data_IF_633643401457
#
_entry.id   IF_633643401457
#
_cell.length_a   1.000
_cell.length_b   1.000
_cell.length_c   1.000
_cell.angle_alpha   90.00
_cell.angle_beta   90.00
_cell.angle_gamma   90.00
#
_symmetry.space_group_name_H-M   'P 1'
#
loop_
_entity.id
_entity.type
_entity.pdbx_description
1 polymer ?
#
# COMPACT_ATOMS: atom_id res chain seq x y z
N UNK A 1 8.75 17.80 2.49
CA UNK A 1 8.79 17.23 1.72
C UNK A 1 10.26 15.62 1.71
N UNK A 2 10.74 16.26 2.76
CA UNK A 2 11.20 14.78 3.66
C UNK A 2 11.10 13.81 3.82
N UNK A 3 9.60 14.18 4.33
CA UNK A 3 8.35 12.72 5.07
C UNK A 3 8.39 11.85 3.64
N UNK A 4 7.85 12.93 2.70
CA UNK A 4 7.22 11.85 1.45
C UNK A 4 8.55 11.13 0.33
N UNK A 5 9.75 11.68 0.22
CA UNK A 5 11.08 10.78 0.01
C UNK A 5 11.21 10.10 0.64
N UNK A 6 11.22 10.18 1.67
CA UNK A 6 11.99 8.77 2.80
C UNK A 6 10.65 7.56 2.68
N UNK A 7 9.56 8.32 2.35
CA UNK A 7 8.36 7.34 2.37
C UNK A 7 7.78 6.41 0.68
N UNK A 8 8.77 7.21 -0.53
CA UNK A 8 8.21 6.49 -1.22
C UNK A 8 9.66 5.70 -1.39
N UNK A 9 10.83 6.00 -1.07
CA UNK A 9 11.98 5.24 -1.04
C UNK A 9 11.83 3.74 -0.29
N UNK A 10 11.02 3.90 1.07
CA UNK A 10 10.89 2.93 1.49
C UNK A 10 9.57 1.93 1.34
N UNK A 11 8.92 2.44 0.13
CA UNK A 11 7.65 1.97 -0.67
C UNK A 11 8.03 0.97 -1.80
N UNK A 12 9.11 1.90 -2.79
CA UNK A 12 10.01 1.23 -3.71
C UNK A 12 11.10 0.22 -2.93
N UNK A 13 11.73 0.22 -2.04
CA UNK A 13 12.31 -0.92 -1.47
C UNK A 13 11.86 -2.37 -1.15
N UNK A 14 10.09 -1.71 -0.43
CA UNK A 14 9.32 -2.90 0.05
C UNK A 14 8.81 -4.01 -1.34
N UNK A 15 8.96 -2.74 -3.02
CA UNK A 15 8.26 -3.50 -3.74
C UNK A 15 8.90 -4.07 -4.09
N UNK A 16 10.54 -3.95 -4.52
CA UNK A 16 11.75 -4.50 -5.24
C UNK A 16 12.18 -5.51 -4.55
N UNK A 17 11.65 -5.68 -2.86
CA UNK A 17 12.16 -6.74 -2.61
C UNK A 17 11.02 -7.82 -2.27
N UNK A 18 9.92 -7.30 -2.58
CA UNK A 18 8.81 -8.40 -2.84
C UNK A 18 8.85 -9.02 -4.51
N UNK A 19 9.24 -8.07 -5.37
CA UNK A 19 9.70 -8.65 -6.80
C UNK A 19 10.62 -10.34 -7.00
N UNK A 20 11.63 -9.95 -6.06
CA UNK A 20 12.83 -10.89 -5.60
C UNK A 20 12.41 -12.38 -4.83
N UNK A 21 11.63 -11.64 -3.92
CA UNK A 21 11.05 -12.72 -2.62
C UNK A 21 9.65 -12.60 -2.41
N UNK A 22 8.56 -13.11 -2.80
CA UNK A 22 7.58 -12.52 -3.02
C UNK A 22 6.67 -13.38 -1.66
N UNK A 23 7.71 -14.81 -1.14
CA UNK A 23 6.82 -15.09 -0.09
C UNK A 23 7.61 -14.48 0.87
N UNK A 24 8.70 -14.33 1.19
CA UNK A 24 9.55 -13.46 2.44
C UNK A 24 8.70 -12.36 2.71
N UNK A 25 8.44 -11.83 1.40
CA UNK A 25 7.74 -9.99 1.33
C UNK A 25 6.65 -9.94 2.12
N UNK A 26 5.77 -11.27 2.11
CA UNK A 26 4.85 -11.18 2.29
C UNK A 26 4.19 -11.74 4.20
N UNK A 27 5.45 -12.92 4.68
CA UNK A 27 5.76 -12.75 5.85
C UNK A 27 5.91 -11.72 6.41
N UNK A 28 7.04 -10.87 5.97
CA UNK A 28 7.59 -9.51 6.26
C UNK A 28 6.15 -8.26 6.71
N UNK A 29 5.64 -8.24 5.81
CA UNK A 29 4.22 -7.52 5.84
C UNK A 29 3.33 -8.01 6.87
N UNK A 30 3.29 -9.74 7.43
CA UNK A 30 1.93 -10.01 8.46
C UNK A 30 2.67 -9.63 9.36
N UNK A 31 3.72 -9.03 9.90
CA UNK A 31 4.26 -8.77 10.89
C UNK A 31 4.20 -7.21 11.30
N UNK A 32 3.65 -6.49 10.22
CA UNK A 32 3.56 -5.08 10.37
C UNK A 32 2.14 -5.21 11.42
N UNK A 33 2.37 -4.13 12.36
CA UNK A 33 1.17 -3.54 12.90
C UNK A 33 -0.52 -3.44 12.32
N UNK A 34 -1.32 -4.05 12.78
CA UNK A 34 -2.80 -4.22 12.59
C UNK A 34 -3.00 -4.42 11.07
N UNK A 35 -1.88 -5.09 10.65
CA UNK A 35 -1.75 -6.31 9.49
C UNK A 35 -2.63 -7.78 10.00
N UNK A 36 -3.69 -8.00 9.42
CA UNK A 36 -4.53 -9.49 10.25
C UNK A 36 -4.72 -10.01 8.87
N UNK A 37 -4.41 -12.01 9.31
CA UNK A 37 -4.66 -12.79 8.38
C UNK A 37 -5.83 -12.41 7.17
N UNK A 38 -6.43 -12.24 7.60
CA UNK A 38 -8.10 -12.00 6.83
C UNK A 38 -7.93 -10.79 6.14
N UNK A 39 -7.14 -9.83 6.43
CA UNK A 39 -6.65 -8.89 5.50
C UNK A 39 -6.22 -8.78 4.12
N UNK A 40 -5.31 -10.29 4.69
CA UNK A 40 -4.70 -10.87 3.22
C UNK A 40 -5.64 -11.59 2.10
N UNK A 41 -6.48 -11.91 2.85
CA UNK A 41 -7.83 -12.91 1.60
C UNK A 41 -8.72 -11.90 1.40
N UNK A 42 -9.06 -10.45 2.07
CA UNK A 42 -9.08 -9.62 1.57
C UNK A 42 -9.16 -9.08 0.16
N UNK A 43 -7.85 -8.07 0.64
CA UNK A 43 -7.11 -7.83 -0.42
C UNK A 43 -6.59 -8.49 -1.77
N UNK A 44 -6.46 -9.96 -1.69
CA UNK A 44 -6.02 -10.52 -2.78
C UNK A 44 -8.02 -11.00 -3.42
N UNK A 45 -8.58 -11.43 -3.05
CA UNK A 45 -10.17 -11.18 -3.70
C UNK A 45 -10.37 -10.02 -4.53
N UNK A 46 -10.14 -8.47 -3.78
CA UNK A 46 -10.32 -7.63 -4.23
C UNK A 46 -9.47 -7.22 -5.47
N UNK A 47 -7.64 -7.79 -5.45
CA UNK A 47 -7.23 -7.57 -6.52
C UNK A 47 -7.48 -8.55 -7.87
N UNK A 48 -8.35 -9.45 -7.52
CA UNK A 48 -8.89 -10.84 -8.38
C UNK A 48 -9.53 -10.03 -9.37
N UNK A 49 -10.55 -9.42 -8.28
CA UNK A 49 -12.00 -9.01 -8.82
C UNK A 49 -12.02 -7.62 -9.25
N UNK A 50 -11.13 -7.04 -9.25
CA UNK A 50 -10.84 -5.55 -9.76
C UNK A 50 -9.58 -4.97 -10.39
N UNK A 51 -9.91 -4.03 -11.10
CA UNK A 51 -8.30 -3.54 -11.80
C UNK A 51 -7.37 -2.98 -10.54
N UNK A 52 -6.42 -2.66 -10.81
CA UNK A 52 -5.16 -1.99 -9.85
C UNK A 52 -5.51 -0.78 -9.73
N UNK A 53 -6.18 -0.17 -10.80
CA UNK A 53 -6.71 0.89 -10.40
C UNK A 53 -8.11 1.52 -9.54
N UNK A 54 -8.89 0.19 -9.66
CA UNK A 54 -10.33 0.47 -8.28
C UNK A 54 -9.43 0.08 -7.07
N UNK A 55 -8.71 -1.00 -6.87
CA UNK A 55 -7.73 -1.64 -5.69
C UNK A 55 -7.13 -0.18 -5.40
N UNK A 56 -6.55 0.63 -6.03
CA UNK A 56 -5.83 1.64 -5.44
C UNK A 56 -6.58 2.94 -5.12
N UNK A 57 -7.29 3.13 -5.40
CA UNK A 57 -9.36 3.95 -5.15
C UNK A 57 -9.65 3.67 -3.94
N UNK A 58 -9.87 2.07 -2.98
CA UNK A 58 -10.46 1.58 -2.48
C UNK A 58 -9.82 1.66 -0.91
N UNK A 59 -8.28 0.98 -1.42
CA UNK A 59 -7.22 1.17 -0.59
C UNK A 59 -7.12 1.81 0.53
N UNK A 60 -7.36 3.09 0.67
CA UNK A 60 -7.57 3.83 1.93
C UNK A 60 -8.60 3.73 2.67
N UNK A 61 -9.78 3.11 1.85
CA UNK A 61 -11.02 3.58 3.06
C UNK A 61 -11.57 1.74 3.33
N UNK A 62 -10.52 0.99 2.79
CA UNK A 62 -10.14 -0.50 3.55
C UNK A 62 -9.98 -0.30 4.98
N UNK A 63 -9.51 0.35 5.38
CA UNK A 63 -8.76 0.44 6.85
C UNK A 63 -7.62 -0.86 7.05
N UNK A 64 -7.15 -1.35 5.57
CA UNK A 64 -6.16 -2.43 5.45
C UNK A 64 -4.57 -1.54 5.15
N UNK A 65 -3.58 -1.66 5.93
CA UNK A 65 -2.12 -0.94 5.44
C UNK A 65 -1.74 -1.29 4.13
N UNK A 66 -1.46 -0.34 3.47
CA UNK A 66 -0.87 0.31 2.14
C UNK A 66 -0.14 -0.59 1.56
N UNK A 67 1.02 -1.02 2.69
CA UNK A 67 2.42 -2.40 2.06
C UNK A 67 1.52 -3.33 1.90
N UNK A 68 0.61 -3.99 2.32
CA UNK A 68 -0.13 -4.88 2.17
C UNK A 68 -0.38 -5.53 0.50
N UNK A 69 -1.24 -4.09 0.23
CA UNK A 69 -2.01 -4.45 -1.06
C UNK A 69 -0.59 -4.07 -1.85
N UNK A 70 0.18 -3.08 -2.23
CA UNK A 70 1.27 -3.28 -2.83
C UNK A 70 1.59 -5.02 -2.89
N UNK A 71 2.52 -5.16 -1.68
CA UNK A 71 2.80 -6.49 -1.87
C UNK A 71 1.75 -7.59 -2.45
N UNK A 72 0.77 -7.51 -2.28
CA UNK A 72 0.24 -8.36 -2.97
C UNK A 72 0.37 -8.66 -4.49
N UNK A 73 -0.10 -7.09 -4.78
CA UNK A 73 -0.31 -6.93 -6.25
C UNK A 73 1.06 -7.15 -7.01
N UNK A 74 2.25 -6.93 -6.47
CA UNK A 74 3.48 -7.33 -6.74
C UNK A 74 3.47 -8.86 -6.86
N UNK A 75 2.96 -9.90 -5.95
CA UNK A 75 2.79 -10.97 -5.51
C UNK A 75 1.45 -11.61 -6.96
N UNK A 76 0.15 -11.26 -6.67
CA UNK A 76 -0.71 -11.29 -7.91
C UNK A 76 -0.10 -11.16 -9.11
N UNK A 77 1.23 -11.03 -9.16
CA UNK A 77 2.03 -10.44 -10.75
C UNK A 77 2.21 -9.25 -11.61
N UNK A 78 1.51 -8.33 -10.51
CA UNK A 78 1.95 -6.62 -11.34
C UNK A 78 3.15 -6.38 -11.26
N UNK A 79 3.73 -5.89 -12.25
CA UNK A 79 4.84 -5.33 -12.16
C UNK A 79 4.95 -4.38 -11.05
N UNK A 80 6.55 -4.37 -10.64
CA UNK A 80 6.74 -3.10 -9.16
C UNK A 80 6.47 -1.56 -9.57
N UNK A 81 7.02 -1.47 -10.68
CA UNK A 81 7.13 -0.06 -11.54
C UNK A 81 5.65 0.61 -11.97
N UNK A 82 4.63 -0.49 -11.92
CA UNK A 82 3.58 -0.55 -12.04
C UNK A 82 2.64 0.15 -11.21
N UNK A 83 2.83 -0.11 -10.04
CA UNK A 83 2.27 -0.59 -8.60
C UNK A 83 2.80 0.78 -7.81
N UNK A 84 3.81 1.24 -7.84
CA UNK A 84 4.88 2.44 -7.46
C UNK A 84 3.98 3.67 -7.86
N UNK A 85 3.40 4.08 -8.28
CA UNK A 85 3.07 5.31 -8.09
C UNK A 85 1.83 6.01 -8.12
N UNK A 86 0.97 4.35 -8.14
CA UNK A 86 -0.03 4.30 -7.42
C UNK A 86 0.21 4.54 -5.76
N UNK A 87 1.05 3.85 -5.38
CA UNK A 87 1.36 4.03 -3.91
C UNK A 87 1.73 5.24 -3.24
N UNK A 88 2.50 6.04 -4.38
CA UNK A 88 2.91 7.18 -3.81
C UNK A 88 2.04 8.16 -4.17
N UNK A 89 1.15 8.37 -4.98
CA UNK A 89 -0.43 9.12 -5.28
C UNK A 89 -1.46 9.02 -3.42
N UNK A 90 -1.74 7.68 -3.24
CA UNK A 90 -2.62 7.35 -2.59
C UNK A 90 -1.94 7.79 -1.24
N UNK A 91 -0.66 7.55 -0.83
CA UNK A 91 0.38 7.56 0.50
C UNK A 91 0.52 9.29 0.47
N UNK A 92 0.49 10.11 -0.58
CA UNK A 92 -0.40 11.44 -0.52
C UNK A 92 -1.19 11.96 -0.59
N UNK A 93 -1.83 11.33 -1.12
CA UNK A 93 -3.58 11.98 -0.91
C UNK A 93 -3.97 11.58 0.91
N UNK A 94 -3.69 10.77 1.43
CA UNK A 94 -3.59 10.12 2.73
C UNK A 94 -2.94 11.19 3.85
N UNK A 95 -1.78 11.60 3.44
CA UNK A 95 -1.28 12.84 3.96
C UNK A 95 -1.87 14.13 3.95
N UNK A 96 -2.41 14.37 2.46
CA UNK A 96 -3.21 15.72 2.25
C UNK A 96 -4.61 15.82 3.22
N UNK A 97 -4.87 14.83 3.11
CA UNK A 97 -6.33 14.37 4.41
C UNK A 97 -6.12 15.05 5.05
N UNK A 98 -4.91 14.13 6.05
CA UNK A 98 -5.07 14.15 7.74
C UNK A 98 -4.53 15.82 7.60
N UNK A 99 -3.88 16.39 6.70
CA UNK A 99 -3.09 17.61 7.16
C UNK A 99 -4.60 18.64 6.97
N UNK A 100 -4.99 18.38 6.23
CA UNK A 100 -6.51 19.12 5.41
C UNK A 100 -7.64 18.61 7.38
N UNK A 101 -7.63 17.73 7.74
CA UNK A 101 -8.40 17.46 8.97
C UNK A 101 -7.94 17.96 10.01
N UNK A 102 -6.48 17.82 10.03
CA UNK A 102 -5.89 18.48 11.71
C UNK A 102 -5.58 19.85 11.53
N UNK A 103 -5.58 20.52 10.02
CA UNK A 103 -5.69 22.24 10.07
C UNK A 103 -7.74 22.58 10.56
N UNK A 104 -8.48 21.77 10.10
CA UNK A 104 -9.87 22.21 10.28
C UNK A 104 -10.00 21.79 11.75
N UNK A 105 -9.73 20.99 12.27
CA UNK A 105 -9.54 21.04 14.06
C UNK A 105 -8.61 22.48 14.61
N UNK A 106 -8.32 23.14 14.31
CA UNK A 106 -7.11 23.84 15.19
C UNK A 106 -6.24 23.60 15.48
N UNK A 107 -5.30 22.16 15.18
CA UNK A 107 -4.10 21.41 15.19
C UNK A 107 -2.85 21.57 14.95
#
# INVERSE_FOLDING_TARGET
MATVAGATVGGAITLFAASIAPDSALQAVLHVPLVHARSVSTVQTYLRAHSLIQAFFYQPWSGIPFKLWAVLAVVGGHQPLTVIPFFVIGRTLRFAAAAVLAASFGL
#
